data_IF_890723818690
#
_entry.id   IF_890723818690
#
_cell.length_a   1.000
_cell.length_b   1.000
_cell.length_c   1.000
_cell.angle_alpha   90.00
_cell.angle_beta   90.00
_cell.angle_gamma   90.00
#
_symmetry.space_group_name_H-M   'P 1'
#
loop_
_entity.id
_entity.type
_entity.pdbx_description
1 polymer ?
#
# COMPACT_ATOMS: atom_id res chain seq x y z
N UNK A 1 78.72 -45.53 31.26
CA UNK A 1 77.82 -44.46 31.38
C UNK A 1 76.97 -43.96 30.46
N UNK A 2 75.64 -44.24 30.23
CA UNK A 2 74.77 -43.98 28.93
C UNK A 2 74.28 -42.78 29.53
N UNK A 3 73.89 -41.98 29.01
CA UNK A 3 73.09 -41.02 28.82
C UNK A 3 72.08 -40.94 27.88
N UNK A 4 70.58 -41.60 28.48
CA UNK A 4 69.60 -41.80 27.57
C UNK A 4 68.95 -40.17 27.91
N UNK A 5 69.61 -39.50 26.54
CA UNK A 5 68.42 -37.77 26.51
C UNK A 5 67.01 -38.31 25.93
N UNK A 6 65.93 -38.73 26.81
CA UNK A 6 64.66 -38.87 26.07
C UNK A 6 64.17 -37.55 26.08
N UNK A 7 64.15 -37.61 24.72
CA UNK A 7 63.21 -35.97 23.90
C UNK A 7 61.66 -36.47 24.24
N UNK A 8 61.30 -35.58 24.67
CA UNK A 8 59.84 -35.81 25.18
C UNK A 8 59.56 -34.69 24.04
N UNK A 9 58.82 -36.05 22.94
CA UNK A 9 57.99 -35.23 21.76
C UNK A 9 56.62 -34.58 22.64
N UNK A 10 56.96 -33.15 22.56
CA UNK A 10 55.32 -32.48 22.49
C UNK A 10 54.66 -32.58 21.42
N UNK A 11 53.53 -33.22 21.88
CA UNK A 11 52.02 -33.79 21.26
C UNK A 11 51.36 -32.78 21.63
N UNK A 12 51.54 -31.22 22.04
CA UNK A 12 50.49 -30.52 22.50
C UNK A 12 49.97 -29.92 20.74
N UNK A 13 48.52 -30.27 20.51
CA UNK A 13 48.34 -29.68 19.15
C UNK A 13 48.21 -28.08 18.44
N UNK A 14 48.98 -28.05 17.31
CA UNK A 14 49.21 -26.82 16.98
C UNK A 14 48.05 -26.14 17.12
N UNK A 15 47.60 -25.36 17.88
CA UNK A 15 46.70 -24.44 17.66
C UNK A 15 46.12 -23.29 16.97
N UNK A 16 47.19 -23.27 16.01
CA UNK A 16 47.26 -22.29 15.22
C UNK A 16 46.20 -22.80 13.48
N UNK A 17 46.71 -23.99 13.64
CA UNK A 17 46.79 -24.70 12.16
C UNK A 17 44.87 -24.85 12.55
N UNK A 18 44.67 -25.88 13.97
CA UNK A 18 43.11 -25.94 14.17
C UNK A 18 42.22 -24.69 14.35
N UNK A 19 42.75 -23.49 14.70
CA UNK A 19 41.94 -22.44 14.45
C UNK A 19 42.02 -21.71 13.55
N UNK A 20 43.06 -21.83 12.13
CA UNK A 20 42.61 -21.48 10.99
C UNK A 20 41.64 -22.61 10.32
N UNK A 21 41.19 -24.05 10.40
CA UNK A 21 40.75 -24.67 9.86
C UNK A 21 39.16 -24.45 10.47
N UNK A 22 38.97 -24.16 11.55
CA UNK A 22 37.72 -23.43 12.15
C UNK A 22 37.15 -22.14 11.42
N UNK A 23 38.11 -20.90 11.42
CA UNK A 23 37.78 -20.25 10.83
C UNK A 23 37.31 -20.01 9.20
N UNK A 24 37.87 -21.07 8.68
CA UNK A 24 38.30 -20.90 6.86
C UNK A 24 37.20 -21.79 6.93
N UNK A 25 36.41 -23.20 7.79
CA UNK A 25 35.27 -23.67 7.63
C UNK A 25 33.93 -23.05 7.93
N UNK A 26 34.48 -21.82 9.32
CA UNK A 26 32.92 -21.04 9.73
C UNK A 26 32.60 -19.95 8.51
N UNK A 27 34.18 -19.26 8.03
CA UNK A 27 33.52 -18.65 6.54
C UNK A 27 32.85 -19.02 5.52
N UNK A 28 33.37 -20.50 4.67
CA UNK A 28 32.75 -20.82 3.64
C UNK A 28 31.36 -21.32 4.02
N UNK A 29 31.05 -21.81 5.46
CA UNK A 29 29.63 -22.03 6.18
C UNK A 29 29.29 -21.28 6.32
N UNK A 30 29.85 -19.65 6.16
CA UNK A 30 28.68 -18.27 6.13
C UNK A 30 28.25 -18.46 4.51
N UNK A 31 29.26 -17.75 3.62
CA UNK A 31 29.26 -17.82 1.95
C UNK A 31 28.30 -18.63 1.49
N UNK A 32 27.86 -20.05 2.27
CA UNK A 32 27.14 -20.82 1.53
C UNK A 32 26.32 -21.09 1.92
N UNK A 33 25.66 -20.46 3.64
CA UNK A 33 24.55 -20.27 3.97
C UNK A 33 23.92 -19.01 2.82
N UNK A 34 24.24 -18.24 3.26
CA UNK A 34 24.48 -16.42 2.32
C UNK A 34 24.12 -16.92 0.93
N UNK A 35 24.69 -17.61 0.30
CA UNK A 35 24.37 -18.17 -0.90
C UNK A 35 23.06 -18.75 -1.80
N UNK A 36 22.30 -19.13 -0.22
CA UNK A 36 21.22 -20.25 -0.15
C UNK A 36 20.34 -18.98 0.20
N UNK A 37 20.30 -18.68 1.08
CA UNK A 37 19.13 -18.09 1.96
C UNK A 37 19.26 -16.67 0.84
N UNK A 38 20.09 -15.45 0.29
CA UNK A 38 19.78 -14.75 -0.50
C UNK A 38 19.08 -14.76 -1.57
N UNK A 39 19.00 -16.14 -2.42
CA UNK A 39 17.82 -16.45 -3.65
C UNK A 39 16.72 -16.06 -3.07
N UNK A 40 16.26 -16.70 -1.56
CA UNK A 40 15.12 -17.31 -1.07
C UNK A 40 14.47 -16.11 -0.52
N UNK A 41 15.43 -14.85 0.22
CA UNK A 41 14.43 -13.63 0.47
C UNK A 41 14.48 -12.72 -0.85
N UNK A 42 15.06 -12.60 -1.48
CA UNK A 42 14.97 -12.07 -3.57
C UNK A 42 13.80 -12.67 -3.75
N UNK A 43 12.91 -13.73 -3.41
CA UNK A 43 12.29 -14.03 -4.01
C UNK A 43 10.98 -13.58 -3.60
N UNK A 44 11.16 -13.15 -2.32
CA UNK A 44 9.72 -12.50 -1.79
C UNK A 44 9.45 -10.92 -2.19
N UNK A 45 10.57 -10.35 -3.06
CA UNK A 45 10.73 -9.04 -3.85
C UNK A 45 9.73 -9.16 -5.16
N UNK A 46 8.86 -7.88 -5.05
CA UNK A 46 7.73 -7.56 -6.22
C UNK A 46 8.63 -7.73 -7.24
N UNK A 47 7.56 -8.70 -8.06
CA UNK A 47 7.92 -9.06 -9.55
C UNK A 47 7.99 -7.65 -10.27
N UNK A 48 8.73 -7.70 -11.21
CA UNK A 48 9.09 -6.71 -12.36
C UNK A 48 7.47 -6.31 -12.88
N UNK A 49 6.73 -7.45 -13.29
CA UNK A 49 5.27 -6.74 -13.88
C UNK A 49 4.53 -6.17 -12.71
N UNK A 50 4.25 -6.29 -11.34
CA UNK A 50 3.79 -5.59 -10.77
C UNK A 50 4.49 -4.35 -10.71
N UNK A 51 5.67 -4.41 -10.93
CA UNK A 51 6.36 -2.83 -10.42
C UNK A 51 5.72 -1.88 -11.80
N UNK A 52 5.75 -2.52 -13.12
CA UNK A 52 5.53 -1.41 -14.06
C UNK A 52 3.84 -1.37 -14.05
N UNK A 53 3.05 -2.24 -13.26
CA UNK A 53 1.74 -1.56 -12.99
C UNK A 53 2.05 -0.52 -11.21
N UNK A 54 2.83 -0.46 -11.24
CA UNK A 54 2.96 0.50 -10.17
C UNK A 54 2.20 1.90 -10.09
N UNK A 55 2.31 2.54 -10.98
CA UNK A 55 1.38 3.53 -11.63
C UNK A 55 0.72 3.09 -12.59
N UNK A 56 -0.57 3.97 -13.02
CA UNK A 56 -1.48 4.16 -14.03
C UNK A 56 -1.30 5.57 -14.69
N UNK A 57 -1.36 5.87 -15.80
CA UNK A 57 -2.48 7.17 -16.13
C UNK A 57 -3.96 7.09 -16.57
N UNK A 58 -4.98 8.00 -16.41
CA UNK A 58 -6.09 7.85 -16.70
C UNK A 58 -6.45 9.43 -17.52
N UNK A 59 -7.18 9.29 -17.97
CA UNK A 59 -7.70 10.40 -19.35
C UNK A 59 -9.22 10.40 -18.76
N UNK A 60 -9.47 11.65 -18.41
CA UNK A 60 -10.68 12.32 -17.22
C UNK A 60 -11.66 12.98 -17.98
N UNK A 61 -11.16 13.01 -19.66
CA UNK A 61 -11.93 14.31 -20.67
C UNK A 61 -13.07 13.66 -20.61
N UNK A 62 -13.46 11.84 -20.74
CA UNK A 62 -14.66 11.52 -20.80
C UNK A 62 -15.14 11.44 -19.82
N UNK A 63 -15.14 11.99 -18.59
CA UNK A 63 -16.28 11.71 -17.61
C UNK A 63 -16.87 12.71 -17.49
N UNK A 64 -18.30 13.03 -17.43
CA UNK A 64 -18.97 14.02 -17.51
C UNK A 64 -19.23 14.07 -16.08
N UNK A 65 -19.51 15.89 -15.82
CA UNK A 65 -19.64 16.04 -14.47
C UNK A 65 -21.11 15.28 -13.79
N UNK A 66 -20.59 15.25 -12.84
CA UNK A 66 -21.27 13.77 -12.16
C UNK A 66 -21.52 12.66 -12.14
N UNK A 67 -20.52 12.19 -13.85
CA UNK A 67 -20.24 10.63 -13.23
C UNK A 67 -19.18 9.92 -12.37
N UNK A 68 -19.42 8.29 -12.27
CA UNK A 68 -18.22 8.19 -11.89
C UNK A 68 -17.68 6.82 -12.48
N UNK A 69 -16.37 6.70 -12.78
CA UNK A 69 -16.04 5.33 -13.06
C UNK A 69 -15.37 4.74 -12.14
N UNK A 70 -15.20 3.16 -12.24
CA UNK A 70 -14.19 2.64 -11.93
C UNK A 70 -13.28 1.92 -12.83
N UNK A 71 -11.75 2.13 -12.49
CA UNK A 71 -10.59 1.68 -12.82
C UNK A 71 -9.58 1.19 -11.93
N UNK A 72 -9.45 0.24 -12.70
CA UNK A 72 -8.29 -0.99 -11.33
C UNK A 72 -6.93 -0.40 -11.62
N UNK A 73 -6.42 -0.34 -10.21
CA UNK A 73 -4.83 0.09 -9.85
C UNK A 73 -4.32 -1.12 -8.91
N UNK A 74 -2.93 -1.62 -8.91
CA UNK A 74 -2.58 -2.69 -8.22
C UNK A 74 -3.36 -3.45 -8.02
N UNK A 75 -4.90 -4.02 -8.79
CA UNK A 75 -5.47 -4.95 -8.70
C UNK A 75 -6.72 -4.96 -7.64
N UNK A 76 -6.42 -3.23 -7.12
CA UNK A 76 -7.53 -2.69 -6.42
C UNK A 76 -8.54 -1.84 -7.57
N UNK A 77 -9.90 -1.74 -7.17
CA UNK A 77 -10.73 -0.60 -7.83
C UNK A 77 -10.73 0.21 -7.44
N UNK A 78 -10.94 1.67 -8.13
CA UNK A 78 -10.36 2.78 -7.65
C UNK A 78 -11.73 3.17 -7.97
N UNK A 79 -12.48 4.83 -7.38
CA UNK A 79 -13.43 5.38 -7.94
C UNK A 79 -13.10 6.93 -8.66
N UNK A 80 -13.08 7.18 -9.79
CA UNK A 80 -12.95 8.31 -10.24
C UNK A 80 -14.20 9.28 -10.19
N UNK A 81 -14.68 10.59 -9.39
CA UNK A 81 -15.51 10.88 -9.98
C UNK A 81 -15.43 12.34 -10.09
N UNK A 82 -16.15 12.89 -11.21
CA UNK A 82 -16.51 13.97 -11.34
C UNK A 82 -17.74 14.88 -10.47
N UNK A 83 -17.48 15.32 -9.49
CA UNK A 83 -18.40 15.57 -8.58
C UNK A 83 -19.39 17.09 -8.76
N UNK A 84 -20.42 16.98 -8.71
CA UNK A 84 -21.27 18.08 -9.15
C UNK A 84 -20.95 19.23 -7.87
N UNK A 85 -21.32 21.04 -8.69
CA UNK A 85 -20.94 21.76 -7.30
C UNK A 85 -22.32 21.39 -6.15
N UNK A 86 -22.74 20.68 -5.72
CA UNK A 86 -24.09 20.55 -4.93
C UNK A 86 -23.25 19.34 -4.17
N UNK A 87 -22.46 18.30 -4.92
CA UNK A 87 -22.17 17.34 -4.06
C UNK A 87 -21.08 17.94 -3.05
N UNK A 88 -19.67 19.20 -3.77
CA UNK A 88 -18.65 19.60 -3.08
C UNK A 88 -19.71 20.74 -1.72
N UNK A 89 -20.53 21.64 -2.00
CA UNK A 89 -21.40 22.08 -1.05
C UNK A 89 -21.78 20.91 -0.10
N UNK A 90 -22.42 19.78 -0.77
CA UNK A 90 -22.89 18.81 0.34
C UNK A 90 -21.80 18.74 1.45
N UNK A 91 -20.93 17.73 1.29
CA UNK A 91 -19.68 17.51 1.29
C UNK A 91 -19.22 18.31 2.52
N UNK A 92 -19.20 19.90 2.07
CA UNK A 92 -17.91 20.79 2.63
C UNK A 92 -19.28 21.45 3.76
N UNK A 93 -20.46 21.21 3.90
CA UNK A 93 -21.52 21.42 4.64
C UNK A 93 -21.46 20.56 5.83
N UNK A 94 -21.16 19.42 6.25
CA UNK A 94 -20.64 18.60 7.05
C UNK A 94 -20.32 18.77 8.55
N UNK A 95 -20.46 18.98 9.53
CA UNK A 95 -19.95 19.83 10.44
C UNK A 95 -18.99 18.35 11.08
N UNK A 96 -17.56 18.37 11.56
CA UNK A 96 -16.74 17.64 11.76
C UNK A 96 -17.31 16.55 13.14
N UNK A 97 -17.72 17.04 13.97
CA UNK A 97 -18.29 16.39 15.22
C UNK A 97 -19.27 15.56 14.55
N UNK A 98 -19.78 15.20 13.18
CA UNK A 98 -20.68 14.62 12.92
C UNK A 98 -20.04 13.06 12.13
N UNK A 99 -18.83 13.08 11.97
CA UNK A 99 -17.80 12.15 11.06
C UNK A 99 -17.19 11.42 11.85
N UNK A 100 -17.78 9.88 11.91
CA UNK A 100 -16.97 8.94 12.47
C UNK A 100 -15.10 8.87 12.52
N UNK A 101 -15.13 9.34 11.33
CA UNK A 101 -13.48 9.72 10.94
C UNK A 101 -13.16 11.16 10.28
N UNK A 102 -13.02 11.98 11.15
CA UNK A 102 -12.82 13.46 10.91
C UNK A 102 -12.16 13.84 9.92
N UNK A 103 -12.42 14.39 8.70
CA UNK A 103 -11.49 14.90 7.40
C UNK A 103 -12.03 15.57 6.95
N UNK A 104 -11.60 17.02 6.51
CA UNK A 104 -12.06 17.65 5.91
C UNK A 104 -12.41 17.32 4.26
N UNK A 105 -13.31 17.60 3.53
CA UNK A 105 -13.41 17.60 2.36
C UNK A 105 -12.38 17.94 1.50
N UNK A 106 -11.57 19.36 1.59
CA UNK A 106 -10.51 19.95 0.63
C UNK A 106 -9.02 18.91 1.21
N UNK A 107 -9.04 18.33 2.22
CA UNK A 107 -7.89 16.93 2.40
C UNK A 107 -8.14 16.00 1.55
N UNK A 108 -9.29 15.69 0.96
CA UNK A 108 -9.60 14.40 0.21
C UNK A 108 -8.87 14.93 -1.35
N UNK A 109 -9.22 16.05 -2.08
CA UNK A 109 -8.92 16.44 -2.84
C UNK A 109 -7.67 17.05 -3.20
N UNK A 110 -7.31 17.00 -4.30
CA UNK A 110 -5.95 17.65 -5.16
C UNK A 110 -6.69 19.48 -4.89
N UNK A 111 -5.54 20.64 -4.88
CA UNK A 111 -6.05 22.05 -4.72
C UNK A 111 -6.21 21.88 -6.08
N UNK A 112 -7.03 23.25 -6.49
CA UNK A 112 -7.47 23.05 -7.67
C UNK A 112 -8.33 22.41 -8.86
N UNK A 113 -8.52 20.88 -8.37
CA UNK A 113 -9.48 20.31 -8.57
C UNK A 113 -10.51 19.64 -7.92
N UNK A 114 -11.29 20.40 -7.29
CA UNK A 114 -11.93 19.85 -5.71
C UNK A 114 -13.44 19.10 -6.56
N UNK A 115 -13.65 18.95 -7.49
CA UNK A 115 -14.47 18.57 -8.44
C UNK A 115 -14.32 17.13 -8.73
N UNK A 116 -13.17 16.94 -8.60
CA UNK A 116 -12.25 15.49 -8.76
C UNK A 116 -11.95 14.61 -7.91
N UNK A 117 -12.82 13.72 -7.23
CA UNK A 117 -12.54 12.90 -6.11
C UNK A 117 -12.28 11.20 -6.78
N UNK A 118 -10.65 11.23 -6.00
CA UNK A 118 -10.54 9.97 -6.54
C UNK A 118 -9.66 9.21 -5.40
N UNK A 119 -10.57 7.59 -5.72
CA UNK A 119 -10.83 6.95 -4.21
C UNK A 119 -10.64 5.63 -4.17
N UNK A 120 -9.98 4.56 -3.14
CA UNK A 120 -10.12 3.40 -3.51
C UNK A 120 -11.71 2.80 -3.44
N UNK A 121 -12.32 2.09 -4.32
CA UNK A 121 -13.44 1.84 -4.48
C UNK A 121 -13.48 0.50 -3.05
N UNK A 122 -13.07 0.58 -1.84
CA UNK A 122 -12.89 -0.41 -1.05
C UNK A 122 -13.59 -0.43 0.41
N UNK A 123 -15.03 -1.03 0.79
CA UNK A 123 -15.01 -0.53 2.33
C UNK A 123 -14.43 -1.08 3.25
N UNK A 124 -13.96 0.02 4.15
CA UNK A 124 -13.27 -0.36 5.02
C UNK A 124 -13.40 -1.06 6.20
N UNK A 125 -14.75 -1.51 5.94
CA UNK A 125 -15.44 -2.69 6.94
C UNK A 125 -14.02 -4.23 6.49
N UNK A 126 -14.50 -4.52 5.02
CA UNK A 126 -14.03 -6.11 5.12
C UNK A 126 -13.93 -5.99 3.53
N UNK A 127 -13.65 -5.21 2.67
CA UNK A 127 -13.14 -4.63 1.69
C UNK A 127 -14.57 -4.86 0.28
N UNK A 128 -15.62 -5.11 0.52
CA UNK A 128 -16.51 -5.09 -0.34
C UNK A 128 -16.84 -3.68 -1.24
N UNK A 129 -16.95 -4.00 -2.61
CA UNK A 129 -17.02 -2.85 -3.20
C UNK A 129 -18.74 -1.73 -3.18
N UNK A 130 -18.36 -0.71 -2.65
CA UNK A 130 -19.57 0.37 -2.15
C UNK A 130 -20.51 0.78 -3.87
N UNK A 131 -21.29 0.32 -3.99
CA UNK A 131 -22.22 1.10 -5.16
C UNK A 131 -22.48 2.14 -5.05
N UNK A 132 -22.18 3.32 -6.03
CA UNK A 132 -22.15 4.70 -6.13
C UNK A 132 -23.34 5.42 -6.32
N UNK A 133 -23.86 6.76 -5.71
CA UNK A 133 -25.44 7.23 -5.63
C UNK A 133 -26.67 6.82 -4.86
N UNK A 134 -25.89 5.96 -3.84
CA UNK A 134 -26.86 5.08 -3.25
C UNK A 134 -26.59 5.57 -1.90
N UNK A 135 -27.92 4.70 -0.58
CA UNK A 135 -27.82 5.49 0.35
C UNK A 135 -28.45 7.02 1.13
N UNK A 136 -28.10 7.26 2.25
CA UNK A 136 -29.09 8.32 2.92
C UNK A 136 -28.05 9.71 2.62
N UNK A 137 -26.89 9.63 2.30
CA UNK A 137 -25.87 10.43 2.44
C UNK A 137 -25.75 11.16 0.32
N UNK A 138 -26.08 10.63 -0.58
CA UNK A 138 -25.78 10.80 -1.66
C UNK A 138 -24.69 10.47 -2.44
N UNK A 139 -23.84 9.55 -1.61
CA UNK A 139 -22.59 8.91 -2.11
C UNK A 139 -22.01 7.69 -2.30
N UNK A 140 -21.78 6.94 -1.39
CA UNK A 140 -22.00 5.37 -1.79
C UNK A 140 -22.26 4.22 -0.11
N UNK A 141 -23.08 3.27 -1.04
CA UNK A 141 -23.53 2.50 -0.09
C UNK A 141 -22.81 1.00 -0.26
N UNK A 142 -22.12 0.58 0.81
CA UNK A 142 -21.64 -1.07 1.01
C UNK A 142 -22.77 -1.88 0.99
N UNK A 143 -23.57 -2.60 0.14
CA UNK A 143 -24.02 -3.55 0.06
C UNK A 143 -24.11 -4.97 1.06
N UNK A 144 -23.36 -4.95 1.73
CA UNK A 144 -22.34 -6.28 2.45
C UNK A 144 -22.75 -6.07 3.83
N UNK A 145 -23.20 -4.81 4.31
CA UNK A 145 -23.30 -4.50 6.00
C UNK A 145 -23.52 -3.11 6.02
N UNK A 146 -24.04 -2.40 4.98
CA UNK A 146 -24.67 -1.38 5.37
C UNK A 146 -24.16 -0.08 5.80
N UNK A 147 -22.61 0.06 5.37
CA UNK A 147 -21.73 1.18 5.56
C UNK A 147 -22.08 2.46 4.35
N UNK A 148 -22.41 3.40 4.53
CA UNK A 148 -22.77 4.34 3.82
C UNK A 148 -21.98 5.33 3.98
N UNK A 149 -21.42 6.00 3.07
CA UNK A 149 -20.34 7.27 2.60
C UNK A 149 -21.17 7.88 1.94
N UNK A 150 -20.57 9.71 2.56
CA UNK A 150 -21.40 10.65 2.11
C UNK A 150 -20.46 11.15 0.03
N UNK A 151 -20.97 11.95 -0.42
CA UNK A 151 -20.26 12.65 -1.65
C UNK A 151 -18.47 12.69 -1.71
N UNK A 152 -17.86 12.77 -0.51
CA UNK A 152 -16.40 12.72 -0.35
C UNK A 152 -15.66 11.49 0.49
N UNK A 153 -16.76 10.51 0.24
CA UNK A 153 -16.29 8.92 0.43
C UNK A 153 -15.91 9.05 2.17
N UNK A 154 -16.67 9.90 2.80
CA UNK A 154 -16.55 9.49 4.34
C UNK A 154 -17.24 8.96 4.85
N UNK A 155 -17.25 8.26 5.56
CA UNK A 155 -18.08 7.18 6.56
C UNK A 155 -18.87 8.17 7.41
N UNK A 156 -20.03 7.42 7.28
CA UNK A 156 -21.15 8.17 7.51
C UNK A 156 -22.11 7.51 8.68
N UNK A 157 -22.59 6.45 8.20
CA UNK A 157 -23.12 5.09 8.81
C UNK A 157 -22.82 3.78 8.54
N UNK A 158 -23.17 2.97 9.09
CA UNK A 158 -22.37 1.44 9.54
C UNK A 158 -21.28 0.82 9.95
N UNK A 159 -21.09 -0.12 9.91
CA UNK A 159 -19.73 -0.67 10.82
C UNK A 159 -18.15 -0.20 10.02
N UNK A 160 -18.24 0.10 9.55
CA UNK A 160 -16.91 0.86 8.39
C UNK A 160 -16.33 1.84 9.77
N UNK A 161 -14.87 1.42 9.69
CA UNK A 161 -14.04 1.90 10.96
C UNK A 161 -13.77 3.85 10.58
N UNK A 162 -13.69 3.35 9.10
CA UNK A 162 -12.35 4.57 7.92
C UNK A 162 -13.33 4.92 6.74
N UNK A 163 -12.57 6.56 6.96
CA UNK A 163 -13.11 6.87 5.10
C UNK A 163 -12.16 5.80 4.55
N UNK A 164 -13.04 5.83 3.08
CA UNK A 164 -12.41 5.18 1.68
C UNK A 164 -11.05 6.11 1.68
N UNK A 165 -9.98 5.00 1.44
CA UNK A 165 -8.97 5.75 1.20
C UNK A 165 -8.96 6.39 -0.05
N UNK A 166 -7.61 7.65 -0.31
CA UNK A 166 -7.47 8.34 -1.28
C UNK A 166 -6.25 7.54 -1.62
N UNK A 167 -6.01 7.33 -2.95
CA UNK A 167 -4.39 6.73 -3.70
C UNK A 167 -3.52 7.73 -3.45
N UNK A 168 -2.54 7.82 -3.76
CA UNK A 168 -1.48 8.66 -4.03
C UNK A 168 -1.73 8.70 -6.10
N UNK A 169 -1.67 10.32 -5.84
CA UNK A 169 -2.31 10.48 -7.38
C UNK A 169 -1.76 12.11 -7.51
N UNK A 170 -1.64 12.14 -8.80
CA UNK A 170 -1.08 13.28 -9.07
C UNK A 170 -1.77 13.64 -10.62
N UNK A 171 -2.21 15.00 -10.55
CA UNK A 171 -2.21 15.57 -11.76
C UNK A 171 -0.64 15.59 -12.96
N UNK A 172 -0.85 15.20 -14.11
CA UNK A 172 0.19 15.57 -15.01
C UNK A 172 -0.51 16.53 -16.14
N UNK A 173 -1.85 17.01 -16.35
CA UNK A 173 -2.18 18.05 -17.05
C UNK A 173 -3.73 18.10 -16.23
N UNK A 174 -4.31 19.17 -16.57
CA UNK A 174 -6.11 19.48 -16.26
C UNK A 174 -6.84 18.18 -16.71
N UNK A 175 -6.86 17.73 -17.65
CA UNK A 175 -7.44 16.24 -17.72
C UNK A 175 -7.00 14.61 -17.61
N UNK A 176 -5.29 14.91 -17.36
CA UNK A 176 -4.87 13.63 -17.54
C UNK A 176 -4.59 13.53 -15.96
N UNK A 177 -4.25 12.02 -15.12
CA UNK A 177 -3.65 12.05 -13.51
C UNK A 177 -2.79 10.47 -13.78
N UNK A 178 -2.31 10.68 -12.83
CA UNK A 178 -1.40 9.70 -12.58
C UNK A 178 -1.82 8.77 -11.14
N UNK A 179 -2.08 7.68 -10.95
CA UNK A 179 -2.17 7.29 -9.62
C UNK A 179 -0.99 6.18 -9.29
N UNK A 180 -0.25 6.27 -7.94
CA UNK A 180 0.54 5.77 -7.50
C UNK A 180 1.92 6.23 -7.87
#
# INVERSE_FOLDING_TARGET
MSTDSNLAHDDTPDTGKRDFLYIASAAVGVVAVGGVVWPLINQMNPDASVLALASIEYDLSKIQTGQAVTIKWRGMPVFVRNRTPQEIDAARAVPMDQLKDPQLDQDRVMKGHDNWLIMIALCTHLGCIPIGESGDYGGWLCPCHGSQYDTSGRIRKGPAPKNLVIPPYKFLTDTKIQIG
#
